data_IF_166842178165
#
_entry.id   IF_166842178165
#
_cell.length_a   1.000
_cell.length_b   1.000
_cell.length_c   1.000
_cell.angle_alpha   90.00
_cell.angle_beta   90.00
_cell.angle_gamma   90.00
#
_symmetry.space_group_name_H-M   'P 1'
#
loop_
_entity.id
_entity.type
_entity.pdbx_description
1 polymer ?
#
# COMPACT_ATOMS: atom_id res chain seq x y z
N UNK A 1 -5.01 1.06 15.94
CA UNK A 1 -4.48 1.27 14.47
C UNK A 1 -3.63 2.42 14.08
N UNK A 2 -3.13 2.56 13.14
CA UNK A 2 -2.82 4.19 12.79
C UNK A 2 -3.07 4.28 11.12
N UNK A 3 -3.84 5.11 11.39
CA UNK A 3 -3.93 6.04 9.35
C UNK A 3 -2.50 5.74 8.47
N UNK A 4 -3.38 4.91 7.35
CA UNK A 4 -2.30 4.82 6.36
C UNK A 4 -1.77 6.35 6.09
N UNK A 5 -0.33 6.31 5.90
CA UNK A 5 0.19 7.34 5.35
C UNK A 5 1.44 7.02 4.25
N UNK A 6 1.19 7.57 3.11
CA UNK A 6 1.80 6.83 1.63
C UNK A 6 3.20 7.31 1.94
N UNK A 7 3.66 8.78 2.34
CA UNK A 7 4.93 9.24 2.63
C UNK A 7 6.08 7.94 3.38
N UNK A 8 5.29 7.71 4.37
CA UNK A 8 5.71 7.02 5.66
C UNK A 8 6.30 5.61 5.55
N UNK A 9 5.09 4.71 4.80
CA UNK A 9 4.87 3.47 4.62
C UNK A 9 4.50 3.02 3.31
N UNK A 10 4.65 1.70 2.53
CA UNK A 10 4.37 1.22 1.24
C UNK A 10 2.85 0.44 2.01
N UNK A 11 1.73 0.63 0.68
CA UNK A 11 0.48 0.14 1.10
C UNK A 11 0.50 -1.92 1.91
N UNK A 12 1.52 -1.93 1.37
CA UNK A 12 2.03 -3.84 1.47
C UNK A 12 1.98 -3.93 2.87
N UNK A 13 3.09 -3.41 3.32
CA UNK A 13 4.05 -3.58 4.78
C UNK A 13 2.53 -2.61 5.39
N UNK A 14 1.92 -2.03 5.09
CA UNK A 14 0.59 -1.22 5.62
C UNK A 14 -0.27 -2.22 6.04
N UNK A 15 -0.44 -3.25 5.26
CA UNK A 15 -1.78 -4.17 5.28
C UNK A 15 -1.07 -5.49 6.27
N UNK A 16 -0.07 -5.37 5.98
CA UNK A 16 0.60 -6.96 6.53
C UNK A 16 1.10 -6.63 8.22
N UNK A 17 0.82 -4.57 8.76
CA UNK A 17 0.54 -4.32 9.84
C UNK A 17 -0.16 -4.37 10.31
N UNK A 18 -1.40 -4.03 9.55
CA UNK A 18 -2.82 -3.81 9.92
C UNK A 18 -3.16 -5.28 10.22
N UNK A 19 -2.72 -6.68 9.35
CA UNK A 19 -3.03 -8.08 9.61
C UNK A 19 -2.91 -8.53 10.78
N UNK A 20 -1.79 -8.27 11.25
CA UNK A 20 -0.96 -8.47 12.32
C UNK A 20 -1.75 -7.82 14.13
N UNK A 21 -2.25 -6.09 13.98
CA UNK A 21 -3.56 -5.82 14.41
C UNK A 21 -4.74 -6.43 15.37
N UNK A 22 -5.07 -6.23 13.81
CA UNK A 22 -6.37 -6.89 13.86
C UNK A 22 -6.56 -8.66 14.23
N UNK A 23 -5.30 -9.11 13.81
CA UNK A 23 -5.56 -10.41 14.93
C UNK A 23 -5.15 -10.43 16.16
N UNK A 24 -4.09 -9.57 16.47
CA UNK A 24 -4.19 -9.54 17.81
C UNK A 24 -4.93 -8.71 18.73
N UNK A 25 -5.58 -8.19 18.66
CA UNK A 25 -6.88 -7.20 18.80
C UNK A 25 -8.02 -7.85 19.22
N UNK A 26 -8.10 -9.65 18.18
CA UNK A 26 -9.07 -10.60 17.93
C UNK A 26 -10.28 -9.90 17.18
N UNK A 27 -9.76 -9.69 16.27
CA UNK A 27 -10.97 -9.31 15.43
C UNK A 27 -11.74 -10.12 14.72
N UNK A 28 -12.96 -10.33 14.08
CA UNK A 28 -13.69 -11.16 13.08
C UNK A 28 -12.94 -10.48 11.87
N UNK A 29 -12.77 -11.61 10.97
CA UNK A 29 -12.41 -10.95 9.34
C UNK A 29 -13.72 -10.20 8.78
N UNK A 30 -14.87 -10.33 9.02
CA UNK A 30 -15.98 -9.26 8.89
C UNK A 30 -15.77 -7.78 9.25
N UNK A 31 -14.99 -7.44 10.34
CA UNK A 31 -14.80 -6.43 10.96
C UNK A 31 -13.50 -6.05 9.96
N UNK A 32 -12.48 -6.63 9.39
CA UNK A 32 -11.69 -5.77 8.91
C UNK A 32 -11.64 -4.97 7.87
N UNK A 33 -12.09 -5.46 6.86
CA UNK A 33 -12.53 -3.95 5.74
C UNK A 33 -13.28 -2.62 6.29
N UNK A 34 -14.03 -3.01 6.99
CA UNK A 34 -14.66 -1.31 7.89
C UNK A 34 -13.72 -0.75 8.50
N UNK A 35 -13.09 -1.30 9.00
CA UNK A 35 -11.85 -0.83 10.29
C UNK A 35 -10.67 -0.65 9.08
N UNK A 36 -10.49 -1.11 8.10
CA UNK A 36 -9.17 -0.81 6.88
C UNK A 36 -9.81 0.15 6.11
N UNK A 37 -10.97 0.68 5.78
CA UNK A 37 -11.43 1.74 5.39
C UNK A 37 -11.54 2.88 6.36
N UNK A 38 -11.73 3.15 7.55
CA UNK A 38 -11.50 3.99 8.69
C UNK A 38 -10.78 4.43 8.40
N UNK A 39 -9.32 3.60 8.46
CA UNK A 39 -7.78 4.44 8.80
C UNK A 39 -7.23 4.65 7.21
N UNK A 40 -7.55 4.23 6.08
CA UNK A 40 -7.28 4.76 4.93
C UNK A 40 -8.25 6.15 4.72
N UNK A 41 -6.89 6.55 3.58
CA UNK A 41 -7.72 8.48 3.19
C UNK A 41 -8.47 8.02 2.19
N UNK A 42 -9.35 9.03 2.01
CA UNK A 42 -10.71 9.12 0.94
C UNK A 42 -10.83 8.24 -0.08
N UNK A 43 -9.31 8.43 -0.55
CA UNK A 43 -9.20 8.34 -2.19
C UNK A 43 -9.10 6.59 -2.45
N UNK A 44 -8.38 5.72 -1.39
CA UNK A 44 -8.29 4.48 -1.42
C UNK A 44 -9.74 3.82 -0.81
N UNK A 45 -10.45 4.09 0.28
CA UNK A 45 -11.47 4.30 1.00
C UNK A 45 -12.34 4.25 -0.52
N UNK A 46 -12.48 4.90 -1.67
CA UNK A 46 -13.45 5.26 -2.46
C UNK A 46 -13.13 3.76 -3.76
N UNK A 47 -12.22 3.47 -3.71
CA UNK A 47 -11.78 2.27 -4.91
C UNK A 47 -12.50 1.24 -4.02
N UNK A 48 -12.43 0.87 -2.91
CA UNK A 48 -13.14 -0.31 -2.01
C UNK A 48 -14.75 -0.21 -2.10
N UNK A 49 -15.12 0.93 -2.32
CA UNK A 49 -16.62 0.92 -1.99
C UNK A 49 -17.21 0.91 -3.36
N UNK A 50 -16.25 1.38 -4.26
CA UNK A 50 -16.75 0.91 -5.85
C UNK A 50 -17.01 -0.77 -5.79
N UNK A 51 -16.27 -1.65 -5.50
CA UNK A 51 -16.73 -3.04 -5.33
C UNK A 51 -17.94 -3.28 -5.12
N UNK A 52 -18.16 -4.31 -5.28
CA UNK A 52 -19.65 -4.70 -5.42
C UNK A 52 -19.59 -5.46 -3.97
N UNK A 53 -20.58 -5.51 -3.24
CA UNK A 53 -21.11 -5.71 -1.65
C UNK A 53 -20.06 -7.10 -1.31
N UNK A 54 -19.98 -8.26 -2.44
CA UNK A 54 -19.41 -9.59 -1.49
C UNK A 54 -18.12 -9.71 -1.90
N UNK A 55 -17.56 -8.57 -2.64
CA UNK A 55 -15.93 -8.31 -2.83
C UNK A 55 -15.60 -7.58 -1.89
N UNK A 56 -16.34 -6.52 -1.66
CA UNK A 56 -16.06 -5.40 -0.92
C UNK A 56 -15.87 -6.21 0.60
N UNK A 57 -16.63 -6.93 0.96
CA UNK A 57 -16.88 -7.40 2.33
C UNK A 57 -15.48 -8.55 2.84
N UNK A 58 -15.07 -9.19 1.53
CA UNK A 58 -14.15 -9.95 1.28
C UNK A 58 -12.41 -9.19 1.60
N UNK A 59 -12.02 -9.43 2.66
CA UNK A 59 -10.35 -8.89 2.88
C UNK A 59 -9.30 -9.39 1.85
N UNK A 60 -9.64 -10.70 1.59
CA UNK A 60 -8.32 -11.06 0.02
C UNK A 60 -8.64 -10.09 -0.87
N UNK A 61 -10.16 -10.11 -1.51
CA UNK A 61 -10.37 -9.25 -2.70
C UNK A 61 -10.02 -7.86 -2.57
N UNK A 62 -9.98 -7.02 -0.97
CA UNK A 62 -9.90 -6.03 -0.80
C UNK A 62 -8.71 -5.58 -0.88
N UNK A 63 -7.43 -6.79 -0.70
CA UNK A 63 -6.22 -6.26 -0.46
C UNK A 63 -5.52 -6.52 -1.78
N UNK A 64 -6.37 -7.99 -2.47
CA UNK A 64 -5.60 -7.36 -4.18
C UNK A 64 -6.07 -6.03 -4.41
N UNK A 65 -7.26 -5.57 -4.06
CA UNK A 65 -7.62 -4.58 -5.19
C UNK A 65 -6.28 -3.09 -4.75
N UNK A 66 -6.55 -3.25 -3.65
CA UNK A 66 -5.41 -2.34 -3.09
C UNK A 66 -4.03 -2.27 -3.86
N UNK A 67 -3.86 -3.50 -3.69
CA UNK A 67 -2.21 -3.41 -4.52
C UNK A 67 -1.72 -3.62 -5.73
N UNK A 68 -3.27 -3.93 -6.77
CA UNK A 68 -3.45 -3.81 -7.83
C UNK A 68 -3.37 -2.49 -8.43
N UNK A 69 -4.05 -1.37 -7.05
CA UNK A 69 -4.14 0.19 -7.59
C UNK A 69 -2.57 0.31 -7.65
N UNK A 70 -1.98 0.14 -6.81
CA UNK A 70 -0.47 0.39 -6.25
C UNK A 70 0.73 -0.08 -7.52
N UNK A 71 0.18 -1.28 -7.44
CA UNK A 71 1.29 -1.93 -8.93
C UNK A 71 1.26 -1.00 -10.36
N UNK A 72 -0.35 -0.83 -10.36
CA UNK A 72 -0.75 -0.48 -11.66
C UNK A 72 -0.39 1.44 -11.37
N UNK A 73 -0.06 1.70 -10.51
CA UNK A 73 0.15 3.86 -9.83
C UNK A 73 1.89 3.39 -9.47
N UNK A 74 2.78 3.40 -10.57
CA UNK A 74 4.17 3.60 -10.53
C UNK A 74 4.43 4.78 -10.00
N UNK A 75 3.19 5.38 -9.17
CA UNK A 75 2.85 7.09 -8.81
C UNK A 75 4.06 7.02 -7.34
N UNK A 76 4.04 5.50 -6.52
CA UNK A 76 5.40 5.84 -5.26
C UNK A 76 6.26 5.44 -5.43
N UNK A 77 6.72 4.97 -6.85
CA UNK A 77 7.87 4.60 -7.27
C UNK A 77 8.73 6.78 -7.92
N UNK A 78 7.68 6.75 -8.20
CA UNK A 78 8.28 8.25 -8.55
C UNK A 78 7.59 9.65 -7.70
N UNK A 79 7.41 9.03 -6.13
CA UNK A 79 7.29 9.71 -5.50
C UNK A 79 8.60 9.65 -4.59
N UNK A 80 9.42 8.79 -4.44
CA UNK A 80 10.73 8.19 -3.94
C UNK A 80 11.22 8.81 -4.83
N UNK A 81 11.49 8.67 -6.15
CA UNK A 81 12.26 9.42 -7.30
C UNK A 81 13.03 10.31 -7.09
N UNK A 82 11.83 11.60 -7.04
CA UNK A 82 11.51 12.99 -6.69
C UNK A 82 11.92 13.26 -5.70
N UNK A 83 11.62 12.55 -4.64
CA UNK A 83 12.48 12.77 -3.17
C UNK A 83 13.90 13.01 -3.19
N UNK A 84 14.16 11.42 -3.28
CA UNK A 84 15.73 11.23 -3.27
C UNK A 84 16.44 11.93 -4.40
N UNK A 85 15.83 12.89 -5.70
CA UNK A 85 16.74 13.51 -6.94
C UNK A 85 17.24 14.55 -5.68
N UNK A 86 16.95 15.04 -4.55
CA UNK A 86 17.38 16.11 -3.55
C UNK A 86 18.39 15.37 -2.77
N UNK A 87 19.11 14.71 -3.11
CA UNK A 87 20.68 14.26 -2.38
C UNK A 87 21.69 15.01 -4.12
N UNK A 88 22.16 16.27 -3.77
CA UNK A 88 23.43 16.66 -4.64
C UNK A 88 24.64 15.62 -4.54
N UNK A 89 24.56 14.73 -5.48
CA UNK A 89 26.05 13.73 -5.69
C UNK A 89 25.44 12.39 -5.90
N UNK A 90 24.37 11.58 -5.54
CA UNK A 90 24.14 10.27 -6.13
C UNK A 90 24.38 10.09 -8.20
N UNK A 91 25.72 9.88 -8.25
CA UNK A 91 25.84 9.18 -9.14
C UNK A 91 24.67 8.34 -10.00
N UNK A 92 23.85 9.02 -11.37
CA UNK A 92 22.89 7.70 -11.96
C UNK A 92 23.52 6.85 -12.17
N UNK A 93 24.15 5.91 -11.94
CA UNK A 93 24.94 4.79 -12.36
C UNK A 93 24.40 3.65 -11.27
N UNK A 94 25.04 3.99 -10.13
CA UNK A 94 24.23 3.50 -8.84
C UNK A 94 22.94 3.11 -9.16
N UNK A 95 21.79 4.04 -8.82
CA UNK A 95 20.53 3.81 -9.53
C UNK A 95 20.21 2.98 -10.40
N UNK A 96 20.41 2.68 -11.37
CA UNK A 96 20.34 2.01 -12.54
C UNK A 96 20.77 0.23 -12.24
N UNK A 97 21.66 0.64 -11.71
CA UNK A 97 22.61 -1.09 -10.54
C UNK A 97 21.64 -1.69 -9.52
N UNK A 98 20.82 -0.66 -8.77
CA UNK A 98 20.22 -1.11 -7.89
C UNK A 98 18.82 -1.89 -8.67
N UNK A 99 18.42 -1.31 -9.52
CA UNK A 99 17.27 -1.23 -10.13
C UNK A 99 17.22 -2.67 -11.31
N UNK A 100 18.33 -2.75 -11.98
CA UNK A 100 18.70 -4.26 -12.21
C UNK A 100 18.84 -5.14 -11.48
N UNK A 101 18.79 -5.39 -10.52
CA UNK A 101 18.96 -6.48 -9.37
C UNK A 101 17.64 -6.50 -8.27
N UNK A 102 16.62 -5.51 -8.93
CA UNK A 102 15.48 -5.98 -7.74
C UNK A 102 14.11 -5.90 -8.79
N UNK A 103 14.90 -5.97 -10.11
CA UNK A 103 13.57 -6.34 -11.32
C UNK A 103 14.16 -8.32 -11.60
N UNK A 104 15.16 -8.92 -11.28
CA UNK A 104 15.67 -9.82 -11.89
C UNK A 104 15.73 -10.91 -10.48
N UNK A 105 15.34 -10.28 -9.43
CA UNK A 105 15.30 -11.06 -8.35
C UNK A 105 13.34 -11.53 -8.13
#
# INVERSE_FOLDING_TARGET
MQKYDAQVTDISMYLTLFERQARTAGLEETEWVPQLISLLPLGLAQIIIKEPEKKMQDYVNVKEVLLDKFKMKPETFRLKFTQNQRKPGALWKELVFELRHYLEG
#
